data_IF_717238866140
#
_entry.id   IF_717238866140
#
_cell.length_a   1.000
_cell.length_b   1.000
_cell.length_c   1.000
_cell.angle_alpha   90.00
_cell.angle_beta   90.00
_cell.angle_gamma   90.00
#
_symmetry.space_group_name_H-M   'P 1'
#
loop_
_entity.id
_entity.type
_entity.pdbx_description
1 polymer ?
#
# COMPACT_ATOMS: atom_id res chain seq x y z
N UNK A 1 28.53 -4.81 -28.63
CA UNK A 1 28.02 -5.86 -27.47
C UNK A 1 27.67 -5.28 -26.04
N UNK A 2 27.00 -4.18 -26.11
CA UNK A 2 27.12 -3.25 -24.54
C UNK A 2 25.64 -3.02 -23.96
N UNK A 3 24.73 -2.93 -25.55
CA UNK A 3 23.33 -2.62 -24.69
C UNK A 3 22.99 -3.54 -23.94
N UNK A 4 22.77 -4.71 -24.47
CA UNK A 4 22.41 -6.00 -23.61
C UNK A 4 22.30 -6.07 -22.17
N UNK A 5 23.94 -5.90 -21.77
CA UNK A 5 23.86 -5.70 -20.22
C UNK A 5 23.17 -4.88 -19.52
N UNK A 6 23.14 -3.44 -20.04
CA UNK A 6 22.62 -2.20 -19.75
C UNK A 6 20.95 -2.67 -19.26
N UNK A 7 20.30 -3.65 -20.42
CA UNK A 7 18.60 -3.87 -19.88
C UNK A 7 18.85 -4.95 -18.78
N UNK A 8 19.73 -5.97 -18.88
CA UNK A 8 19.66 -6.74 -18.02
C UNK A 8 19.48 -5.84 -16.76
N UNK A 9 20.95 -5.41 -16.11
CA UNK A 9 21.20 -4.56 -14.61
C UNK A 9 19.74 -3.59 -14.67
N UNK A 10 19.25 -2.98 -15.51
CA UNK A 10 17.93 -2.45 -15.07
C UNK A 10 16.54 -2.89 -14.66
N UNK A 11 16.49 -4.26 -15.28
CA UNK A 11 15.92 -5.59 -15.08
C UNK A 11 15.64 -5.67 -13.27
N UNK A 12 17.19 -6.59 -13.15
CA UNK A 12 17.81 -6.85 -11.87
C UNK A 12 17.45 -5.27 -10.70
N UNK A 13 17.88 -4.33 -11.47
CA UNK A 13 17.30 -3.11 -10.23
C UNK A 13 15.84 -2.97 -9.78
N UNK A 14 14.93 -3.00 -10.76
CA UNK A 14 13.76 -3.34 -11.05
C UNK A 14 12.82 -4.18 -9.87
N UNK A 15 13.59 -5.34 -10.55
CA UNK A 15 13.12 -6.64 -9.63
C UNK A 15 13.67 -6.36 -8.27
N UNK A 16 14.35 -5.75 -7.56
CA UNK A 16 15.23 -5.46 -5.94
C UNK A 16 14.56 -4.34 -5.47
N UNK A 17 13.66 -3.48 -6.30
CA UNK A 17 12.14 -2.24 -5.75
C UNK A 17 11.22 -2.78 -5.32
N UNK A 18 10.60 -4.07 -6.45
CA UNK A 18 9.54 -4.52 -6.65
C UNK A 18 9.62 -5.64 -5.24
N UNK A 19 11.03 -5.89 -5.11
CA UNK A 19 11.23 -6.94 -3.64
C UNK A 19 10.94 -6.36 -2.24
N UNK A 20 11.55 -4.72 -2.53
CA UNK A 20 11.96 -4.02 -1.17
C UNK A 20 10.46 -3.70 -1.07
N UNK A 21 9.58 -3.08 -1.98
CA UNK A 21 8.24 -2.87 -1.63
C UNK A 21 7.32 -4.12 -0.88
N UNK A 22 8.09 -5.23 -1.19
CA UNK A 22 7.03 -6.86 -1.07
C UNK A 22 7.95 -6.89 0.19
N UNK A 23 9.08 -6.32 0.85
CA UNK A 23 9.63 -7.05 2.00
C UNK A 23 8.97 -5.57 3.11
N UNK A 24 9.06 -4.77 2.89
CA UNK A 24 8.48 -3.94 3.45
C UNK A 24 7.17 -4.17 3.93
N UNK A 25 6.56 -4.19 2.87
CA UNK A 25 4.81 -5.18 3.67
C UNK A 25 5.15 -6.46 3.94
N UNK A 26 5.97 -6.62 4.02
CA UNK A 26 6.04 -8.87 4.58
C UNK A 26 6.67 -8.04 6.11
N UNK A 27 7.81 -7.39 5.76
CA UNK A 27 8.39 -6.98 7.79
C UNK A 27 8.08 -6.39 8.81
N UNK A 28 6.67 -5.57 8.37
CA UNK A 28 5.92 -4.42 8.84
C UNK A 28 5.05 -5.71 9.89
N UNK A 29 4.35 -6.16 9.08
CA UNK A 29 3.40 -7.55 9.34
C UNK A 29 3.82 -8.85 9.89
N UNK A 30 5.25 -9.16 10.11
CA UNK A 30 5.68 -10.37 10.10
C UNK A 30 6.24 -9.81 11.96
N UNK A 31 6.27 -8.92 12.83
CA UNK A 31 6.40 -8.64 14.31
C UNK A 31 5.58 -9.57 14.77
N UNK A 32 4.39 -9.49 14.56
CA UNK A 32 3.03 -9.80 15.38
C UNK A 32 2.39 -11.48 14.52
N UNK A 33 3.22 -11.85 13.56
CA UNK A 33 2.05 -13.08 12.66
C UNK A 33 2.83 -14.57 13.26
N UNK A 34 1.85 -14.81 14.77
CA UNK A 34 2.28 -15.96 14.40
C UNK A 34 0.74 -16.55 13.85
N UNK A 35 1.43 -18.15 13.20
CA UNK A 35 0.66 -18.60 12.22
C UNK A 35 -0.59 -18.68 12.55
N UNK A 36 -1.88 -18.46 12.30
CA UNK A 36 -3.35 -18.32 12.87
C UNK A 36 -4.47 -17.57 12.38
N UNK A 37 -5.20 -18.02 11.63
CA UNK A 37 -5.57 -17.14 10.17
C UNK A 37 -5.91 -15.49 10.92
N UNK A 38 -5.11 -14.37 9.93
CA UNK A 38 -5.33 -12.91 11.06
C UNK A 38 -6.69 -12.76 9.93
N UNK A 39 -8.05 -12.65 10.09
CA UNK A 39 -8.97 -12.47 9.67
C UNK A 39 -9.10 -11.15 10.55
N UNK A 40 -9.07 -9.69 9.98
CA UNK A 40 -8.92 -8.56 10.27
C UNK A 40 -10.13 -8.50 11.25
N UNK A 41 -10.27 -8.95 12.61
CA UNK A 41 -11.28 -9.11 13.51
C UNK A 41 -11.59 -8.12 14.79
N UNK A 42 -10.44 -7.67 14.84
CA UNK A 42 -10.26 -6.14 15.49
C UNK A 42 -10.10 -5.13 14.91
N UNK A 43 -11.27 -4.17 15.14
CA UNK A 43 -11.74 -3.00 14.62
C UNK A 43 -10.01 -1.91 14.41
N UNK A 44 -9.54 -2.22 15.27
CA UNK A 44 -8.13 -1.27 15.35
C UNK A 44 -7.03 -2.16 14.24
N UNK A 45 -6.82 -3.34 14.02
CA UNK A 45 -6.09 -3.81 13.14
C UNK A 45 -6.64 -3.66 11.61
N UNK A 46 -7.81 -3.57 11.35
CA UNK A 46 -8.46 -2.94 10.15
C UNK A 46 -7.94 -1.45 10.12
N UNK A 47 -8.13 -0.79 10.78
CA UNK A 47 -7.49 -0.04 10.71
C UNK A 47 -6.01 0.78 10.29
N UNK A 48 -5.56 -0.02 10.88
CA UNK A 48 -4.04 -0.12 10.60
C UNK A 48 -3.81 -0.37 9.36
N UNK A 49 -3.95 -1.30 9.26
CA UNK A 49 -4.50 -2.07 7.53
C UNK A 49 -4.73 -1.29 6.60
N UNK A 50 -5.76 -0.72 7.05
CA UNK A 50 -6.50 0.59 5.54
C UNK A 50 -5.91 1.44 5.81
N UNK A 51 -5.10 2.54 6.63
CA UNK A 51 -4.16 3.61 7.14
C UNK A 51 -2.78 3.09 6.26
N UNK A 52 -2.68 2.16 6.17
CA UNK A 52 -0.73 1.60 6.14
C UNK A 52 -1.37 1.72 4.16
N UNK A 53 -2.16 0.50 3.64
CA UNK A 53 -2.23 0.80 2.52
C UNK A 53 -3.16 1.75 1.66
N UNK A 54 -3.52 2.56 2.24
CA UNK A 54 -3.89 4.08 1.40
C UNK A 54 -2.45 4.62 1.33
N UNK A 55 -1.70 4.64 2.31
CA UNK A 55 -0.27 5.22 2.25
C UNK A 55 0.68 4.36 1.59
N UNK A 56 0.80 3.29 0.97
CA UNK A 56 1.30 2.67 -0.12
C UNK A 56 0.75 3.08 -1.32
N UNK A 57 -0.61 2.73 -1.61
CA UNK A 57 -1.09 3.08 -2.82
C UNK A 57 -0.71 4.91 -2.92
N UNK A 58 -0.61 5.82 -2.13
CA UNK A 58 -0.49 6.68 -2.47
C UNK A 58 0.71 6.87 -2.91
N UNK A 59 1.99 6.62 -2.45
CA UNK A 59 2.82 6.67 -2.50
C UNK A 59 3.47 6.20 -4.20
N UNK A 60 3.12 4.81 -4.52
CA UNK A 60 2.77 3.60 -5.30
C UNK A 60 2.60 5.12 -6.69
N UNK A 61 0.77 5.45 -6.05
CA UNK A 61 0.42 6.70 -7.46
C UNK A 61 1.73 7.20 -7.51
N UNK A 62 1.83 8.21 -6.45
CA UNK A 62 3.51 8.90 -7.17
C UNK A 62 4.65 9.06 -7.68
N UNK A 63 4.98 7.57 -7.79
CA UNK A 63 5.94 6.94 -8.41
C UNK A 63 5.52 6.17 -9.77
N UNK A 64 4.14 6.70 -9.75
CA UNK A 64 3.81 6.42 -11.42
C UNK A 64 3.50 4.91 -11.34
N UNK A 65 3.10 3.74 -10.11
CA UNK A 65 2.71 2.72 -10.32
C UNK A 65 1.31 2.55 -10.83
N UNK A 66 0.68 1.83 -11.45
CA UNK A 66 -0.48 1.66 -11.99
C UNK A 66 -0.96 1.03 -11.16
N UNK A 67 -2.27 1.79 -10.99
CA UNK A 67 -3.25 1.76 -10.03
C UNK A 67 -4.17 0.09 -10.08
N UNK A 68 -4.19 -0.27 -11.40
CA UNK A 68 -4.43 -1.89 -11.84
C UNK A 68 -3.73 -2.81 -10.58
N UNK A 69 -2.50 -2.33 -10.35
CA UNK A 69 -1.96 -3.63 -9.62
C UNK A 69 -2.04 -3.49 -8.09
N UNK A 70 -2.68 -2.53 -7.37
CA UNK A 70 -3.33 -2.52 -6.35
C UNK A 70 -5.21 -2.70 -6.55
N UNK A 71 -5.86 -2.53 -7.34
CA UNK A 71 -6.72 -3.15 -7.52
C UNK A 71 -6.97 -4.59 -7.63
N UNK A 72 -6.23 -5.57 -7.87
CA UNK A 72 -5.50 -6.76 -8.55
C UNK A 72 -5.30 -7.31 -7.25
N UNK A 73 -4.60 -7.02 -6.58
CA UNK A 73 -4.15 -7.47 -4.90
C UNK A 73 -5.32 -7.19 -4.21
N UNK A 74 -6.20 -6.14 -3.97
CA UNK A 74 -7.30 -6.00 -3.38
C UNK A 74 -8.24 -7.23 -3.52
N UNK A 75 -8.73 -7.50 -5.10
CA UNK A 75 -9.14 -8.53 -5.64
C UNK A 75 -8.92 -9.94 -5.16
N UNK A 76 -7.59 -10.09 -5.56
CA UNK A 76 -7.17 -11.40 -5.58
C UNK A 76 -6.81 -11.79 -3.56
N UNK A 77 -6.72 -10.68 -2.50
CA UNK A 77 -6.14 -10.69 -1.38
C UNK A 77 -7.08 -11.91 -0.65
N UNK A 78 -6.61 -13.31 -0.08
CA UNK A 78 -7.51 -13.77 0.67
C UNK A 78 -7.34 -13.08 2.05
N UNK A 79 -6.30 -11.76 2.41
CA UNK A 79 -6.62 -11.19 3.74
C UNK A 79 -7.41 -10.56 4.32
N UNK A 80 -8.05 -9.58 2.92
CA UNK A 80 -8.96 -8.83 3.33
C UNK A 80 -9.94 -9.40 3.32
N UNK A 81 -11.35 -9.29 3.88
CA UNK A 81 -12.31 -10.03 3.91
C UNK A 81 -13.23 -9.34 2.82
N UNK A 82 -14.24 -9.70 2.17
CA UNK A 82 -14.80 -9.42 1.21
C UNK A 82 -15.98 -8.62 1.30
N UNK A 83 -16.47 -8.52 2.29
CA UNK A 83 -17.28 -7.28 2.54
C UNK A 83 -16.75 -5.77 2.89
N UNK A 84 -15.30 -5.95 2.98
CA UNK A 84 -14.53 -5.20 3.55
C UNK A 84 -14.10 -4.62 1.90
N UNK A 85 -13.41 -5.04 0.62
CA UNK A 85 -12.95 -5.21 0.08
C UNK A 85 -13.22 -3.72 -0.94
N UNK A 86 -14.35 -3.26 -0.82
CA UNK A 86 -15.26 -2.18 -1.09
C UNK A 86 -14.47 -1.25 -0.65
N UNK A 87 -14.36 -0.91 0.90
CA UNK A 87 -13.79 0.14 1.63
C UNK A 87 -12.04 0.19 1.03
N UNK A 88 -11.48 -0.92 0.72
CA UNK A 88 -10.22 -0.73 0.26
C UNK A 88 -10.13 0.09 -1.02
N UNK A 89 -10.73 -0.45 -1.92
CA UNK A 89 -10.75 0.14 -3.07
C UNK A 89 -11.02 2.02 -3.04
N UNK A 90 -12.12 2.34 -2.10
CA UNK A 90 -12.54 3.58 -1.98
C UNK A 90 -11.14 4.26 -1.54
N UNK A 91 -10.16 3.53 -0.96
CA UNK A 91 -8.64 4.79 -0.25
C UNK A 91 -8.51 4.45 -1.56
N UNK A 92 -7.82 3.22 -2.07
CA UNK A 92 -7.30 3.13 -3.44
C UNK A 92 -7.30 4.29 -4.49
N UNK A 93 -8.73 4.36 -5.03
CA UNK A 93 -9.45 5.70 -5.45
C UNK A 93 -8.85 7.21 -5.02
N UNK A 94 -9.04 7.67 -3.20
CA UNK A 94 -8.35 8.74 -2.59
C UNK A 94 -6.80 9.13 -3.13
N UNK A 95 -6.35 7.82 -2.92
CA UNK A 95 -5.08 7.89 -3.07
C UNK A 95 -4.59 7.79 -4.46
N UNK A 96 -4.80 7.51 -5.66
CA UNK A 96 -5.00 8.03 -6.79
C UNK A 96 -5.75 9.08 -7.06
N UNK A 97 -6.89 9.78 -6.32
CA UNK A 97 -6.98 10.95 -6.67
C UNK A 97 -6.19 12.12 -6.01
N UNK A 98 -4.97 12.22 -5.56
CA UNK A 98 -4.27 13.13 -4.82
C UNK A 98 -2.90 13.53 -6.12
N UNK A 99 -2.85 14.55 -5.86
CA UNK A 99 -1.95 15.38 -7.18
C UNK A 99 -0.07 14.22 -7.02
N UNK A 100 0.51 14.41 -8.00
CA UNK A 100 1.93 14.19 -8.00
C UNK A 100 2.85 15.10 -7.53
N UNK A 101 3.16 15.46 -6.48
CA UNK A 101 4.26 16.36 -5.84
C UNK A 101 5.41 16.45 -6.85
N UNK A 102 5.63 17.71 -6.86
CA UNK A 102 7.18 17.55 -7.38
C UNK A 102 8.37 17.66 -6.46
N UNK A 103 7.95 17.80 -5.07
CA UNK A 103 8.82 17.86 -3.83
C UNK A 103 8.47 16.26 -2.75
N UNK A 104 9.80 16.02 -2.62
CA UNK A 104 9.95 15.00 -1.83
C UNK A 104 9.20 15.29 -0.30
N UNK A 105 9.35 15.92 -0.35
CA UNK A 105 8.98 16.87 1.33
C UNK A 105 7.49 16.94 1.54
N UNK A 106 6.99 17.41 0.41
CA UNK A 106 5.62 17.76 0.60
C UNK A 106 4.73 16.57 0.44
N UNK A 107 5.23 15.69 -0.06
CA UNK A 107 4.89 14.39 -0.68
C UNK A 107 4.89 13.61 0.53
N UNK A 108 5.93 13.12 1.13
CA UNK A 108 5.80 13.08 2.63
C UNK A 108 5.09 13.47 3.71
N UNK A 109 5.29 14.78 3.86
CA UNK A 109 4.51 15.57 4.95
C UNK A 109 2.60 14.98 4.20
N UNK A 110 2.11 15.24 2.62
CA UNK A 110 0.60 14.84 2.90
C UNK A 110 0.78 13.42 3.04
N UNK A 111 1.75 12.48 2.81
CA UNK A 111 1.71 10.75 3.14
C UNK A 111 1.33 10.77 4.40
N UNK A 112 2.08 11.00 5.21
CA UNK A 112 2.01 11.13 6.83
C UNK A 112 0.28 11.34 7.50
N UNK A 113 0.04 12.59 7.10
CA UNK A 113 -1.17 13.40 7.29
C UNK A 113 -2.16 12.68 6.43
N UNK A 114 -2.12 11.84 5.47
CA UNK A 114 -3.61 11.02 4.96
C UNK A 114 -3.00 9.63 5.77
N UNK A 115 -2.11 9.28 5.91
CA UNK A 115 -2.11 7.63 6.86
C UNK A 115 -3.27 8.17 8.22
N UNK A 116 -2.51 9.93 8.81
CA UNK A 116 -3.21 9.56 10.01
C UNK A 116 -4.63 9.82 9.66
N UNK A 117 -5.08 10.80 8.87
CA UNK A 117 -6.95 10.81 8.51
C UNK A 117 -7.57 9.55 8.01
N UNK A 118 -6.96 8.77 7.12
CA UNK A 118 -7.41 7.56 7.02
C UNK A 118 -7.84 6.80 8.12
N UNK A 119 -6.75 6.37 8.89
CA UNK A 119 -7.09 5.82 10.42
C UNK A 119 -7.83 6.27 11.22
N UNK A 120 -7.88 7.96 11.38
CA UNK A 120 -9.13 8.20 12.49
C UNK A 120 -10.48 8.21 12.04
N UNK A 121 -10.57 8.45 10.30
CA UNK A 121 -11.69 8.21 9.70
C UNK A 121 -12.39 6.91 9.80
N UNK A 122 -11.60 5.89 9.57
CA UNK A 122 -11.80 4.37 9.98
C UNK A 122 -12.37 3.59 11.11
N UNK A 123 -11.51 4.64 12.49
CA UNK A 123 -11.85 4.15 14.19
C UNK A 123 -13.46 4.90 13.99
N UNK A 124 -13.27 5.99 13.60
CA UNK A 124 -15.07 6.29 13.90
C UNK A 124 -16.02 5.60 13.25
N UNK A 125 -15.97 5.13 12.25
CA UNK A 125 -16.79 3.91 11.93
C UNK A 125 -17.05 2.76 12.28
N UNK A 126 -16.15 2.36 13.13
CA UNK A 126 -15.87 0.96 13.56
C UNK A 126 -16.09 1.19 14.69
N UNK A 127 -15.88 2.32 15.73
CA UNK A 127 -16.24 2.75 17.20
C UNK A 127 -17.75 3.03 17.48
#
# INVERSE_FOLDING_TARGET
MTISMLSKIKGILDMNKLLLGILILITSGLSHANQSGYILSGDKQLCDAASYFAAVAFEGHHHGEDKKTFLDYINESQEIPNIKKTYFKTLLNEAYNKPIYSSEKEMKSTLAKFHDDTYKDCMKRVS
#
